data_IF_500334197675
#
_entry.id   IF_500334197675
#
_cell.length_a   1.000
_cell.length_b   1.000
_cell.length_c   1.000
_cell.angle_alpha   90.00
_cell.angle_beta   90.00
_cell.angle_gamma   90.00
#
_symmetry.space_group_name_H-M   'P 1'
#
loop_
_entity.id
_entity.type
_entity.pdbx_description
1 polymer ?
#
# COMPACT_ATOMS: atom_id res chain seq x y z
N UNK A 1 -21.14 -10.38 -26.65
CA UNK A 1 -19.91 -11.12 -26.21
C UNK A 1 -19.48 -9.98 -25.28
N UNK A 2 -19.58 -9.58 -24.31
CA UNK A 2 -20.06 -8.36 -23.33
C UNK A 2 -18.34 -8.03 -23.06
N UNK A 3 -17.60 -7.65 -23.63
CA UNK A 3 -16.33 -7.05 -22.89
C UNK A 3 -16.96 -6.73 -21.34
N UNK A 4 -16.57 -7.39 -20.38
CA UNK A 4 -16.50 -6.76 -18.91
C UNK A 4 -15.80 -5.50 -18.76
N UNK A 5 -16.25 -4.69 -18.77
CA UNK A 5 -15.18 -3.21 -18.91
C UNK A 5 -14.88 -3.25 -16.71
N UNK A 6 -13.81 -4.12 -16.79
CA UNK A 6 -12.70 -4.09 -15.77
C UNK A 6 -12.86 -2.77 -14.89
N UNK A 7 -13.20 -2.15 -14.23
CA UNK A 7 -12.92 -0.93 -13.62
C UNK A 7 -12.30 -1.36 -11.94
N UNK A 8 -11.29 -0.93 -11.90
CA UNK A 8 -10.37 -0.43 -10.46
C UNK A 8 -11.46 -0.14 -9.46
N UNK A 9 -11.91 0.62 -10.22
CA UNK A 9 -12.89 1.84 -8.72
C UNK A 9 -14.17 0.96 -8.47
N UNK A 10 -14.41 0.57 -9.14
CA UNK A 10 -15.92 -0.30 -9.09
C UNK A 10 -15.80 -1.03 -7.56
N UNK A 11 -15.33 -1.74 -7.56
CA UNK A 11 -15.29 -2.61 -6.38
C UNK A 11 -15.00 -1.70 -5.22
N UNK A 12 -14.29 -0.52 -5.29
CA UNK A 12 -13.77 0.18 -3.96
C UNK A 12 -14.88 1.25 -3.60
N UNK A 13 -15.66 1.18 -4.60
CA UNK A 13 -16.79 2.05 -4.20
C UNK A 13 -17.94 1.60 -3.66
N UNK A 14 -18.17 0.14 -3.67
CA UNK A 14 -19.28 -0.41 -3.22
C UNK A 14 -19.13 -0.85 -1.60
N UNK A 15 -17.84 -0.80 -1.45
CA UNK A 15 -16.77 -1.06 -0.19
C UNK A 15 -17.00 0.16 1.50
N UNK A 16 -17.17 1.23 0.17
CA UNK A 16 -16.95 2.77 1.20
C UNK A 16 -18.26 2.89 2.31
N UNK A 17 -19.19 1.90 2.04
CA UNK A 17 -19.75 1.71 2.98
C UNK A 17 -19.80 0.85 4.76
N UNK A 18 -18.67 0.20 4.48
CA UNK A 18 -17.80 -0.72 5.44
C UNK A 18 -17.23 0.04 6.13
N UNK A 19 -16.36 1.25 5.43
CA UNK A 19 -15.56 2.05 6.21
C UNK A 19 -15.93 3.16 7.04
N UNK A 20 -15.40 3.11 8.50
CA UNK A 20 -16.05 3.54 9.82
C UNK A 20 -15.71 5.01 9.48
N UNK A 21 -14.62 5.97 8.96
CA UNK A 21 -14.33 6.83 8.66
C UNK A 21 -14.96 7.53 7.62
N UNK A 22 -15.14 6.97 6.34
CA UNK A 22 -15.20 6.83 4.95
C UNK A 22 -14.34 7.65 4.43
N UNK A 23 -13.00 7.03 4.86
CA UNK A 23 -11.46 7.11 3.93
C UNK A 23 -11.38 5.83 3.62
N UNK A 24 -10.74 5.68 2.40
CA UNK A 24 -9.73 4.78 1.54
C UNK A 24 -8.53 5.24 1.45
N UNK A 25 -7.75 4.27 1.03
CA UNK A 25 -5.79 4.63 1.20
C UNK A 25 -5.67 3.49 1.94
N UNK A 26 -4.09 3.63 2.40
CA UNK A 26 -3.54 3.23 3.08
C UNK A 26 -2.74 3.62 4.43
N UNK A 27 -2.85 3.24 5.78
CA UNK A 27 -2.00 4.19 6.75
C UNK A 27 -0.93 3.50 6.21
N UNK A 28 0.02 5.16 6.12
CA UNK A 28 1.59 5.57 5.76
C UNK A 28 2.13 6.15 7.20
N UNK A 29 2.95 4.95 7.21
CA UNK A 29 3.73 5.01 8.94
C UNK A 29 5.50 5.92 8.48
N UNK A 30 5.41 6.76 8.48
CA UNK A 30 6.89 7.57 8.48
C UNK A 30 7.80 7.17 9.58
N UNK A 31 8.89 6.70 8.97
CA UNK A 31 10.18 6.00 10.08
C UNK A 31 11.53 6.50 10.35
N UNK A 32 11.53 7.90 8.91
CA UNK A 32 12.73 8.51 8.85
C UNK A 32 12.70 9.67 8.99
N UNK A 33 13.28 10.50 9.46
CA UNK A 33 12.84 12.28 10.23
C UNK A 33 13.84 13.02 9.58
N UNK A 34 14.83 12.71 8.76
CA UNK A 34 16.10 14.05 8.43
C UNK A 34 15.64 14.76 7.31
N UNK A 35 14.34 14.92 6.71
CA UNK A 35 14.37 15.86 5.97
C UNK A 35 12.51 16.07 5.73
N UNK A 36 12.29 17.18 6.58
CA UNK A 36 10.55 16.93 6.01
C UNK A 36 10.40 17.92 4.87
N UNK A 37 10.70 18.32 3.64
CA UNK A 37 10.63 18.82 2.87
C UNK A 37 10.63 17.54 1.84
N UNK A 38 11.57 16.79 2.11
CA UNK A 38 11.66 15.70 1.03
C UNK A 38 10.54 14.84 1.45
N UNK A 39 10.14 14.42 2.81
CA UNK A 39 8.56 13.69 3.12
C UNK A 39 7.32 14.21 2.80
N UNK A 40 7.07 15.77 2.67
CA UNK A 40 6.33 16.39 2.05
C UNK A 40 6.03 16.37 0.50
N UNK A 41 7.62 16.19 0.00
CA UNK A 41 7.43 15.65 -1.55
C UNK A 41 6.88 14.61 -1.99
N UNK A 42 7.38 13.30 -1.28
CA UNK A 42 7.08 12.13 -0.79
C UNK A 42 5.64 11.64 -0.83
N UNK A 43 4.85 12.38 0.11
CA UNK A 43 3.17 12.42 0.24
C UNK A 43 2.96 12.88 -1.05
N UNK A 44 3.52 13.64 -1.17
CA UNK A 44 2.53 14.42 -2.72
C UNK A 44 2.66 13.52 -3.67
N UNK A 45 3.92 13.17 -3.79
CA UNK A 45 4.21 11.81 -4.99
C UNK A 45 2.94 10.88 -5.31
N UNK A 46 3.05 10.14 -4.11
CA UNK A 46 2.16 9.12 -3.91
C UNK A 46 0.82 9.47 -4.16
N UNK A 47 0.05 10.77 -3.07
CA UNK A 47 -0.98 11.20 -3.71
C UNK A 47 -1.23 11.68 -5.39
N UNK A 48 -0.66 12.45 -5.78
CA UNK A 48 -0.41 12.52 -7.34
C UNK A 48 -0.50 11.45 -8.35
N UNK A 49 0.34 10.04 -7.62
CA UNK A 49 0.19 8.70 -8.38
C UNK A 49 -1.43 8.50 -8.19
N UNK A 50 -1.79 8.34 -7.23
CA UNK A 50 -3.12 7.53 -6.99
C UNK A 50 -4.12 8.43 -7.64
N UNK A 51 -4.24 10.20 -7.56
CA UNK A 51 -4.85 11.17 -8.52
C UNK A 51 -4.57 10.75 -10.02
N UNK A 52 -3.70 10.31 -10.26
CA UNK A 52 -3.31 10.43 -11.78
C UNK A 52 -4.03 8.93 -12.31
N UNK A 53 -4.05 7.84 -11.44
CA UNK A 53 -4.37 6.80 -11.84
C UNK A 53 -5.92 6.58 -12.08
N UNK A 54 -6.63 7.08 -10.37
CA UNK A 54 -8.10 6.87 -10.80
C UNK A 54 -8.70 8.68 -11.73
N UNK A 55 -7.78 9.60 -12.58
CA UNK A 55 -8.60 10.03 -13.58
C UNK A 55 -7.87 9.14 -14.54
N UNK A 56 -7.21 8.53 -15.03
CA UNK A 56 -6.93 8.00 -16.31
C UNK A 56 -7.44 6.29 -16.23
N UNK A 57 -7.07 5.29 -15.28
CA UNK A 57 -8.12 3.94 -15.02
C UNK A 57 -9.37 3.97 -15.67
N UNK A 58 -10.41 5.56 -15.51
CA UNK A 58 -11.36 4.57 -15.69
C UNK A 58 -11.69 5.43 -17.43
N UNK A 59 -10.79 6.00 -17.65
CA UNK A 59 -10.37 6.10 -19.53
C UNK A 59 -10.65 4.50 -20.10
N UNK A 60 -10.91 3.76 -19.94
CA UNK A 60 -11.70 2.35 -19.91
C UNK A 60 -12.57 2.81 -21.03
N UNK A 61 -12.99 3.61 -21.97
CA UNK A 61 -13.56 3.13 -23.02
C UNK A 61 -15.46 3.69 -22.70
N UNK A 62 -15.66 3.79 -21.44
CA UNK A 62 -17.47 3.70 -21.38
C UNK A 62 -17.61 5.50 -20.41
N UNK A 63 -17.00 6.12 -20.26
CA UNK A 63 -16.93 7.47 -19.33
C UNK A 63 -16.99 7.20 -18.04
N UNK A 64 -16.68 6.55 -17.46
CA UNK A 64 -16.94 6.22 -16.05
C UNK A 64 -16.51 7.41 -15.43
N UNK A 65 -17.49 7.61 -14.00
CA UNK A 65 -17.19 8.94 -13.32
C UNK A 65 -16.62 8.85 -12.19
N UNK A 66 -16.58 7.00 -11.80
CA UNK A 66 -16.14 6.61 -10.52
C UNK A 66 -14.60 6.82 -10.01
N UNK A 67 -13.77 6.81 -10.74
CA UNK A 67 -12.71 7.59 -10.12
C UNK A 67 -12.44 8.89 -9.61
N UNK A 68 -13.57 9.70 -10.41
CA UNK A 68 -13.86 10.76 -9.46
C UNK A 68 -14.26 10.87 -8.28
N UNK A 69 -15.33 10.20 -8.23
CA UNK A 69 -15.92 9.99 -7.15
C UNK A 69 -14.93 9.24 -5.92
N UNK A 70 -14.06 8.53 -5.89
CA UNK A 70 -13.47 7.77 -5.03
C UNK A 70 -12.34 8.89 -4.88
N UNK A 71 -11.75 10.35 -5.54
CA UNK A 71 -10.99 10.63 -5.43
C UNK A 71 -11.67 11.63 -3.89
N UNK A 72 -12.94 11.98 -3.80
CA UNK A 72 -13.65 12.72 -2.93
C UNK A 72 -13.43 12.03 -1.65
N UNK A 73 -12.98 10.92 -1.49
CA UNK A 73 -12.67 10.09 -0.23
C UNK A 73 -11.87 9.36 -0.03
N UNK A 74 -10.84 9.56 -0.90
CA UNK A 74 -9.17 9.12 -1.04
C UNK A 74 -8.83 9.92 -0.15
N UNK A 75 -7.83 9.48 1.03
CA UNK A 75 -6.96 10.07 1.59
C UNK A 75 -5.74 9.17 2.48
N UNK A 76 -4.61 8.54 1.86
CA UNK A 76 -3.68 8.08 2.97
C UNK A 76 -3.91 8.83 4.82
N UNK A 77 -3.88 7.90 5.13
CA UNK A 77 -4.25 8.14 6.62
C UNK A 77 -2.26 8.25 7.04
N UNK A 78 -1.50 9.46 7.01
CA UNK A 78 -0.15 9.44 7.46
C UNK A 78 -0.22 9.73 9.04
N UNK A 79 0.67 8.19 9.54
CA UNK A 79 1.19 8.53 10.93
C UNK A 79 2.42 8.74 11.43
N UNK A 80 2.85 10.07 11.80
CA UNK A 80 3.87 10.97 11.41
C UNK A 80 4.17 11.17 13.22
N UNK A 81 4.40 10.32 14.25
CA UNK A 81 5.03 10.82 15.31
C UNK A 81 6.41 10.18 15.42
N UNK A 82 7.09 11.34 15.22
CA UNK A 82 8.59 11.23 15.39
C UNK A 82 9.23 10.60 16.80
N UNK A 83 8.57 11.04 17.91
CA UNK A 83 9.12 9.82 19.30
C UNK A 83 8.39 8.44 19.43
N UNK A 84 7.68 7.67 18.41
CA UNK A 84 7.65 6.76 18.26
C UNK A 84 7.77 5.73 17.21
N UNK A 85 7.94 6.68 16.41
CA UNK A 85 8.38 6.04 15.19
C UNK A 85 9.51 6.17 14.09
N UNK A 86 10.75 7.12 14.64
CA UNK A 86 11.82 7.10 14.26
C UNK A 86 12.68 5.98 14.20
N UNK A 87 13.67 5.40 13.21
CA UNK A 87 14.05 3.86 12.87
C UNK A 87 13.57 2.75 13.36
N UNK A 88 11.61 2.88 13.55
CA UNK A 88 10.89 1.87 13.80
C UNK A 88 11.05 0.64 12.09
N UNK A 89 11.49 -0.77 13.21
CA UNK A 89 11.44 -1.74 12.34
C UNK A 89 10.12 -2.42 11.74
N UNK A 90 10.25 -2.84 10.51
CA UNK A 90 8.98 -3.77 9.94
C UNK A 90 8.02 -4.28 10.78
N UNK A 91 8.52 -5.11 12.27
CA UNK A 91 8.10 -5.35 13.31
C UNK A 91 7.20 -4.18 14.05
N UNK A 92 8.20 -3.56 14.24
CA UNK A 92 7.49 -2.52 15.21
C UNK A 92 6.49 -1.71 14.53
N UNK A 93 6.59 -1.42 13.34
CA UNK A 93 5.38 -0.99 12.39
C UNK A 93 3.99 -1.91 12.47
N UNK A 94 4.16 -3.09 12.28
CA UNK A 94 3.30 -4.65 12.22
C UNK A 94 2.29 -4.20 13.69
N UNK A 95 3.78 -4.16 14.72
CA UNK A 95 2.93 -4.10 16.35
C UNK A 95 1.96 -3.10 16.79
N UNK A 96 2.71 -1.98 16.76
CA UNK A 96 1.76 -0.53 16.01
C UNK A 96 0.89 -0.41 15.47
N UNK A 97 0.87 -0.46 14.19
CA UNK A 97 -0.62 -1.02 13.42
C UNK A 97 -1.96 -1.92 13.83
N UNK A 98 -1.35 -3.50 14.30
CA UNK A 98 -2.22 -4.50 14.88
C UNK A 98 -2.95 -3.58 16.02
N UNK A 99 -2.03 -2.88 16.97
CA UNK A 99 -2.43 -1.97 18.64
C UNK A 99 -3.50 -1.18 17.68
N UNK A 100 -3.59 0.03 16.72
CA UNK A 100 -4.42 0.33 16.11
C UNK A 100 -5.59 -0.18 15.40
N UNK A 101 -5.61 -1.86 14.80
CA UNK A 101 -6.43 -1.88 13.92
C UNK A 101 -7.20 -2.61 14.87
N UNK A 102 -6.95 -3.11 16.50
CA UNK A 102 -7.56 -3.74 17.13
C UNK A 102 -8.44 -2.40 17.91
N UNK A 103 -8.30 -1.54 17.84
CA UNK A 103 -9.09 -0.10 19.02
C UNK A 103 -10.19 0.38 17.71
N UNK A 104 -10.13 -0.11 16.41
CA UNK A 104 -11.28 0.08 15.76
C UNK A 104 -12.33 -1.08 15.98
N UNK A 105 -13.33 -0.44 16.35
CA UNK A 105 -14.74 -1.01 16.66
C UNK A 105 -15.08 -2.05 15.40
N UNK A 106 -15.57 -3.13 15.41
CA UNK A 106 -16.17 -3.91 14.53
C UNK A 106 -14.92 -3.96 13.40
N UNK A 107 -13.76 -3.76 13.49
CA UNK A 107 -12.61 -3.45 12.37
C UNK A 107 -13.33 -4.29 11.31
N UNK A 108 -13.91 -3.72 9.96
CA UNK A 108 -13.49 -4.42 8.59
C UNK A 108 -12.22 -4.95 8.39
N UNK A 109 -12.85 -6.08 7.43
CA UNK A 109 -11.77 -6.92 6.27
C UNK A 109 -11.54 -6.15 5.05
N UNK A 110 -10.46 -5.54 5.32
CA UNK A 110 -10.10 -4.47 4.05
C UNK A 110 -8.86 -3.89 4.20
N UNK A 111 -8.47 -3.79 3.02
CA UNK A 111 -6.60 -3.16 2.65
C UNK A 111 -6.06 -2.22 3.72
N UNK A 112 -6.90 -1.42 3.68
CA UNK A 112 -7.05 -0.13 5.17
C UNK A 112 -6.12 -0.82 6.36
N UNK A 113 -7.06 -1.97 6.93
CA UNK A 113 -7.37 -2.49 8.04
C UNK A 113 -6.24 -3.65 7.85
N UNK A 114 -5.79 -4.27 6.88
CA UNK A 114 -4.87 -5.49 6.88
C UNK A 114 -3.99 -5.50 6.46
N UNK A 115 -3.32 -4.20 6.04
CA UNK A 115 -1.95 -3.66 5.34
C UNK A 115 -1.76 -2.10 5.75
N UNK A 116 -0.34 -1.99 6.11
CA UNK A 116 0.16 -0.45 5.93
C UNK A 116 0.97 -0.32 5.30
N UNK A 117 1.37 0.88 4.86
CA UNK A 117 2.62 1.59 4.57
C UNK A 117 3.42 1.66 5.01
N UNK A 118 5.25 1.05 5.06
CA UNK A 118 6.06 1.60 6.02
C UNK A 118 7.25 2.83 5.09
N UNK A 119 7.19 3.53 5.15
CA UNK A 119 8.30 4.64 4.52
C UNK A 119 9.25 5.03 5.27
N UNK A 120 10.18 4.54 4.71
CA UNK A 120 11.29 4.77 5.39
C UNK A 120 12.65 5.20 4.42
N UNK A 121 13.63 5.52 4.99
CA UNK A 121 14.38 5.98 4.18
C UNK A 121 15.02 5.84 2.76
N UNK A 122 15.24 4.14 2.75
CA UNK A 122 15.06 3.53 0.87
C UNK A 122 13.47 3.91 0.50
N UNK A 123 12.59 3.27 1.24
CA UNK A 123 11.47 3.85 0.31
C UNK A 123 10.93 5.33 -0.14
N UNK A 124 11.53 6.32 0.64
CA UNK A 124 11.53 7.78 0.34
C UNK A 124 12.52 7.64 -0.67
N UNK A 125 13.79 7.55 -0.53
CA UNK A 125 14.87 7.51 -1.41
C UNK A 125 14.58 7.36 -2.70
N UNK A 126 13.72 6.14 -2.54
CA UNK A 126 13.17 4.78 -3.96
C UNK A 126 12.09 5.69 -4.79
N UNK A 127 11.18 6.70 -4.20
CA UNK A 127 10.39 7.23 -4.79
C UNK A 127 10.69 8.59 -5.43
N UNK A 128 11.65 9.36 -4.50
CA UNK A 128 12.15 10.80 -5.44
C UNK A 128 12.97 10.89 -6.37
N UNK A 129 14.01 9.55 -6.36
CA UNK A 129 14.93 9.28 -7.57
C UNK A 129 13.96 9.17 -8.43
N UNK A 130 12.33 8.69 -8.70
CA UNK A 130 11.58 8.06 -9.29
C UNK A 130 10.91 9.11 -9.96
N UNK A 131 11.01 10.36 -11.06
CA UNK A 131 10.66 11.78 -11.15
C UNK A 131 9.32 11.31 -11.57
N UNK A 132 8.53 10.78 -11.82
CA UNK A 132 6.98 10.33 -12.32
C UNK A 132 7.15 8.87 -12.48
N UNK A 133 6.77 7.83 -11.70
CA UNK A 133 6.31 6.91 -11.62
C UNK A 133 5.13 6.07 -11.88
N UNK A 134 3.81 7.11 -12.32
CA UNK A 134 3.00 6.71 -12.97
C UNK A 134 2.66 7.20 -14.28
N UNK A 135 4.20 7.38 -15.07
CA UNK A 135 4.23 8.04 -16.19
C UNK A 135 5.23 7.24 -17.24
N UNK A 136 5.91 6.16 -15.80
CA UNK A 136 7.36 5.15 -16.21
C UNK A 136 6.20 3.73 -16.88
N UNK A 137 6.96 3.38 -17.72
CA UNK A 137 6.80 1.78 -18.59
C UNK A 137 7.35 0.75 -16.78
N UNK A 138 7.90 1.45 -16.35
CA UNK A 138 9.33 0.58 -15.21
C UNK A 138 9.49 1.32 -14.36
N UNK A 139 8.60 1.54 -13.58
CA UNK A 139 8.28 2.39 -12.43
C UNK A 139 9.25 2.17 -11.54
N UNK A 140 10.26 2.20 -10.81
CA UNK A 140 11.37 2.04 -9.41
C UNK A 140 10.93 2.74 -8.54
N UNK A 141 10.58 3.45 -8.25
CA UNK A 141 9.77 4.08 -7.06
C UNK A 141 8.64 3.35 -6.77
N UNK A 142 8.35 2.45 -5.26
CA UNK A 142 8.36 1.87 -4.11
C UNK A 142 8.23 1.93 -2.86
N UNK A 143 6.78 1.04 -2.51
CA UNK A 143 6.84 1.41 -0.79
C UNK A 143 7.06 -0.33 -0.19
N UNK A 144 6.95 0.00 1.29
CA UNK A 144 6.96 -1.35 1.89
C UNK A 144 5.60 -1.80 2.31
N UNK A 145 5.02 -2.07 1.64
CA UNK A 145 3.51 -3.02 1.91
C UNK A 145 3.77 -4.47 3.27
N UNK A 146 3.33 -3.61 4.32
CA UNK A 146 3.67 -4.67 5.33
C UNK A 146 1.75 -4.85 5.90
N UNK A 147 2.18 -6.38 6.02
CA UNK A 147 0.58 -7.32 6.25
C UNK A 147 0.44 -7.47 7.81
N UNK A 148 -0.74 -6.92 8.49
CA UNK A 148 -0.77 -7.08 10.15
C UNK A 148 -0.72 -8.14 10.08
N UNK A 149 -1.33 -9.69 9.68
CA UNK A 149 -1.72 -10.48 10.33
C UNK A 149 -0.49 -11.66 10.12
N UNK A 150 0.66 -11.12 9.70
CA UNK A 150 1.50 -11.96 9.42
C UNK A 150 2.26 -12.32 10.50
N UNK A 151 2.28 -13.96 10.93
CA UNK A 151 2.85 -14.71 12.07
C UNK A 151 3.93 -15.52 11.51
N UNK A 152 5.58 -15.32 11.86
CA UNK A 152 6.03 -15.81 11.43
C UNK A 152 6.50 -17.65 11.04
N UNK A 153 5.31 -18.25 12.75
CA UNK A 153 5.42 -19.69 12.76
C UNK A 153 4.77 -20.04 11.54
N UNK A 154 3.77 -19.66 10.59
CA UNK A 154 3.32 -19.65 9.82
C UNK A 154 3.52 -20.60 8.51
N UNK A 155 5.24 -20.15 8.40
CA UNK A 155 6.32 -20.41 7.28
C UNK A 155 7.67 -20.61 6.98
N UNK A 156 7.92 -21.33 8.31
CA UNK A 156 9.18 -22.08 8.29
C UNK A 156 9.19 -23.04 7.15
N UNK A 157 10.04 -22.72 6.35
CA UNK A 157 10.48 -23.51 4.94
C UNK A 157 11.45 -24.41 5.56
N UNK A 158 11.47 -25.89 4.92
CA UNK A 158 12.35 -27.04 4.90
C UNK A 158 13.95 -26.39 4.55
N UNK A 159 13.99 -25.60 3.68
CA UNK A 159 15.10 -25.21 3.04
C UNK A 159 15.05 -23.87 3.14
N UNK A 160 15.69 -22.72 4.03
CA UNK A 160 15.29 -21.54 4.33
C UNK A 160 15.83 -20.58 2.94
N UNK A 161 15.22 -19.91 2.67
CA UNK A 161 15.61 -18.16 1.71
C UNK A 161 16.93 -17.57 2.80
N UNK A 162 17.66 -17.06 1.93
CA UNK A 162 18.25 -16.18 2.30
C UNK A 162 17.49 -14.82 3.94
N UNK A 163 17.84 -14.87 4.98
CA UNK A 163 16.97 -14.01 5.89
C UNK A 163 17.04 -12.41 5.65
N UNK A 164 15.83 -12.02 5.27
CA UNK A 164 15.21 -10.84 5.75
C UNK A 164 14.50 -10.32 7.15
N UNK A 165 15.16 -9.74 7.37
CA UNK A 165 14.41 -9.50 9.41
C UNK A 165 14.75 -10.48 10.16
N UNK A 166 15.63 -11.06 10.12
CA UNK A 166 15.67 -12.47 10.86
C UNK A 166 14.68 -13.35 10.20
N UNK A 167 13.93 -13.44 8.68
CA UNK A 167 13.01 -14.44 8.72
C UNK A 167 13.60 -15.49 7.62
N UNK A 168 14.16 -16.46 7.45
CA UNK A 168 14.09 -17.63 6.34
C UNK A 168 12.73 -17.82 5.71
N UNK A 169 12.02 -17.47 6.03
CA UNK A 169 10.57 -17.79 5.52
C UNK A 169 10.94 -17.23 3.78
N UNK A 170 9.64 -18.19 3.15
CA UNK A 170 9.66 -17.23 2.07
C UNK A 170 8.69 -16.30 1.66
N UNK A 171 7.56 -16.11 2.80
CA UNK A 171 7.13 -14.88 3.11
C UNK A 171 7.53 -14.33 3.94
N UNK A 172 7.54 -13.16 4.87
CA UNK A 172 8.30 -12.71 5.52
C UNK A 172 7.68 -10.76 5.91
N UNK A 173 6.25 -10.89 5.08
CA UNK A 173 5.44 -10.49 5.90
C UNK A 173 4.96 -9.00 5.36
N UNK A 174 6.37 -8.79 4.52
CA UNK A 174 5.85 -7.60 3.93
C UNK A 174 6.46 -7.51 2.04
N UNK A 175 6.09 -6.87 1.22
CA UNK A 175 6.95 -6.69 -0.20
C UNK A 175 7.04 -5.02 -0.27
N UNK A 176 7.72 -4.94 -1.71
CA UNK A 176 8.27 -3.78 -2.18
C UNK A 176 6.69 -3.87 -3.30
N UNK A 177 5.98 -2.75 -3.13
CA UNK A 177 4.73 -2.53 -4.12
C UNK A 177 5.80 -1.34 -5.09
N UNK A 178 5.57 -1.05 -6.30
CA UNK A 178 5.39 0.32 -7.39
C UNK A 178 4.23 1.17 -7.16
N UNK A 179 4.66 1.96 -6.80
CA UNK A 179 4.39 3.43 -6.50
C UNK A 179 2.78 3.45 -7.71
N UNK A 180 2.99 3.49 -8.88
CA UNK A 180 2.04 3.41 -9.69
C UNK A 180 0.79 2.71 -9.63
N UNK A 181 1.00 1.48 -8.91
CA UNK A 181 -0.15 0.35 -9.15
C UNK A 181 -0.12 0.25 -7.38
N UNK A 182 0.07 0.68 -6.73
CA UNK A 182 -0.36 0.95 -5.18
C UNK A 182 -2.11 1.29 -5.05
N UNK A 183 -2.73 2.48 -5.53
CA UNK A 183 -3.78 2.52 -5.92
C UNK A 183 -4.43 3.45 -7.17
N UNK A 184 -5.56 2.59 -7.53
CA UNK A 184 -6.60 2.22 -7.29
C UNK A 184 -6.49 0.16 -7.29
N UNK A 185 -5.41 0.03 -8.45
CA UNK A 185 -5.05 -1.49 -8.79
C UNK A 185 -4.80 -2.65 -7.43
N UNK A 186 -4.11 -2.28 -6.83
CA UNK A 186 -3.61 -3.02 -5.76
C UNK A 186 -4.37 -2.92 -4.43
N UNK A 187 -4.89 -2.43 -4.52
CA UNK A 187 -6.24 -1.97 -3.52
C UNK A 187 -7.47 -2.80 -4.14
N UNK A 188 -7.85 -2.73 -4.69
CA UNK A 188 -9.06 -3.48 -5.59
C UNK A 188 -8.45 -4.69 -5.77
N UNK A 189 -7.34 -5.28 -5.96
CA UNK A 189 -7.18 -6.49 -6.24
C UNK A 189 -7.12 -7.33 -4.60
N UNK A 190 -6.72 -6.82 -3.66
CA UNK A 190 -6.50 -7.23 -2.12
C UNK A 190 -7.59 -7.15 -1.49
N UNK A 191 -9.06 -6.37 -2.24
CA UNK A 191 -10.16 -6.82 -1.88
C UNK A 191 -10.83 -7.58 -2.43
N UNK A 192 -10.08 -8.59 -3.07
CA UNK A 192 -11.07 -9.77 -3.80
C UNK A 192 -9.94 -11.31 -3.99
N UNK A 193 -8.70 -11.12 -3.88
CA UNK A 193 -7.40 -11.68 -3.77
C UNK A 193 -6.61 -12.36 -2.63
N UNK A 194 -6.16 -13.34 -2.61
CA UNK A 194 -5.23 -13.40 -1.35
C UNK A 194 -3.78 -12.52 -1.38
N UNK A 195 -3.15 -11.99 -0.46
CA UNK A 195 -1.88 -11.64 -0.50
C UNK A 195 -0.91 -12.57 -0.99
N UNK A 196 -1.17 -13.92 -1.18
CA UNK A 196 -0.08 -15.17 -1.92
C UNK A 196 -0.26 -14.89 -2.86
N UNK A 197 -1.11 -14.41 -3.75
CA UNK A 197 -1.21 -14.08 -5.35
C UNK A 197 -0.09 -13.12 -5.94
N UNK A 198 -0.17 -11.72 -4.94
CA UNK A 198 0.76 -10.55 -5.37
C UNK A 198 2.19 -10.50 -4.35
N UNK A 199 2.06 -11.54 -3.87
CA UNK A 199 3.25 -11.26 -2.78
C UNK A 199 4.46 -11.55 -3.66
N UNK A 200 5.69 -10.81 -3.54
CA UNK A 200 6.90 -10.69 -3.90
C UNK A 200 7.75 -10.75 -2.95
N UNK A 201 8.43 -12.05 -3.05
CA UNK A 201 10.00 -11.73 -1.63
C UNK A 201 10.61 -10.36 -2.02
N UNK A 202 11.09 -9.33 -0.96
CA UNK A 202 12.11 -8.83 -1.74
C UNK A 202 13.30 -9.48 -1.37
N UNK A 203 14.50 -8.81 -2.46
CA UNK A 203 13.97 -7.68 -3.09
C UNK A 203 13.24 -6.87 -4.04
N UNK A 204 12.51 -7.88 -4.59
CA UNK A 204 11.47 -7.98 -5.57
C UNK A 204 10.66 -7.09 -5.17
N UNK A 205 10.35 -5.91 -6.66
CA UNK A 205 9.12 -5.18 -6.57
C UNK A 205 7.83 -6.38 -7.61
N UNK A 206 7.05 -5.66 -6.76
CA UNK A 206 5.50 -5.83 -7.34
C UNK A 206 5.26 -4.77 -8.47
N UNK A 207 5.67 -4.98 -9.44
CA UNK A 207 5.14 -3.88 -11.09
C UNK A 207 3.71 -4.27 -11.56
N UNK A 208 2.88 -5.38 -11.42
CA UNK A 208 1.47 -5.44 -11.67
C UNK A 208 0.27 -5.88 -11.17
#
# INVERSE_FOLDING_TARGET
MDVYEWSESGPILETLHRHPDGKIGFVIYRTHYDDDQKWAQFVKRLTDSASYTLSHDDICFSGDMRGEELKKVFAYDIRDDKATLEDASVADIRRIFCEWKNSVPDCPIMPKYDMCVLADKEVIDSVMEDARPWKNDRPRGHVKLVRADHKKEWHEAKEGYPAIDGSTAHDVGWMKQAVAYLFPRLYSVLLRSSWGSEYRRPPRIRED
#
